data_IF_472504387028
#
_entry.id   IF_472504387028
#
_cell.length_a   1.000
_cell.length_b   1.000
_cell.length_c   1.000
_cell.angle_alpha   90.00
_cell.angle_beta   90.00
_cell.angle_gamma   90.00
#
_symmetry.space_group_name_H-M   'P 1'
#
loop_
_entity.id
_entity.type
_entity.pdbx_description
1 polymer ?
#
# COMPACT_ATOMS: atom_id res chain seq x y z
N UNK A 1 29.08 11.25 -4.44
CA UNK A 1 27.37 10.85 -3.20
C UNK A 1 26.68 10.47 -4.04
N UNK A 2 26.32 9.19 -4.82
CA UNK A 2 25.12 9.65 -5.74
C UNK A 2 23.81 9.61 -4.50
N UNK A 3 22.82 10.22 -4.09
CA UNK A 3 22.04 10.06 -3.62
C UNK A 3 20.94 9.14 -4.50
N UNK A 4 21.16 7.67 -4.05
CA UNK A 4 19.77 6.72 -4.24
C UNK A 4 18.43 7.46 -3.84
N UNK A 5 17.69 7.55 -5.06
CA UNK A 5 16.48 8.05 -4.49
C UNK A 5 15.75 7.27 -3.08
N UNK A 6 15.74 8.21 -1.78
CA UNK A 6 15.14 7.24 -1.12
C UNK A 6 13.72 6.97 -1.36
N UNK A 7 13.10 5.60 -1.52
CA UNK A 7 11.77 5.34 -1.53
C UNK A 7 11.24 4.85 -0.60
N UNK A 8 10.66 6.19 0.28
CA UNK A 8 10.11 6.15 1.17
C UNK A 8 9.01 4.83 1.35
N UNK A 9 9.57 3.30 1.13
CA UNK A 9 8.11 2.40 1.45
C UNK A 9 8.00 2.49 3.13
N UNK A 10 6.64 2.28 3.35
CA UNK A 10 6.21 2.00 4.90
C UNK A 10 5.56 1.09 4.65
N UNK A 11 5.73 0.27 5.92
CA UNK A 11 4.94 -1.15 6.16
C UNK A 11 3.71 -0.39 7.08
N UNK A 12 2.49 -0.18 6.56
CA UNK A 12 1.32 -0.01 7.22
C UNK A 12 0.62 -0.77 8.39
N UNK A 13 0.52 -2.08 7.72
CA UNK A 13 0.08 -3.16 9.18
C UNK A 13 0.89 -4.62 8.24
N UNK A 14 0.96 -5.46 8.95
CA UNK A 14 1.43 -7.14 8.76
C UNK A 14 1.24 -7.80 10.05
N UNK A 15 0.63 -8.90 9.28
CA UNK A 15 -0.17 -10.31 9.87
C UNK A 15 0.84 -11.53 9.29
N UNK A 16 0.71 -12.87 9.96
CA UNK A 16 1.01 -13.61 9.48
C UNK A 16 1.26 -14.07 8.22
N UNK A 17 0.35 -13.72 7.35
CA UNK A 17 -0.08 -13.92 5.67
C UNK A 17 -0.29 -13.02 4.69
N UNK A 18 -0.92 -11.70 5.51
CA UNK A 18 -0.89 -10.63 4.53
C UNK A 18 -0.24 -9.44 5.69
N UNK A 19 0.39 -8.31 3.85
CA UNK A 19 1.31 -7.36 4.57
C UNK A 19 0.16 -6.17 3.76
N UNK A 20 0.18 -4.66 4.33
CA UNK A 20 -0.04 -4.13 3.46
C UNK A 20 1.07 -2.66 3.40
N UNK A 21 1.68 -2.51 2.90
CA UNK A 21 2.34 -1.25 2.55
C UNK A 21 1.88 -0.18 1.39
N UNK A 22 2.94 0.93 1.62
CA UNK A 22 2.92 2.12 0.91
C UNK A 22 3.99 2.60 0.07
N UNK A 23 4.42 2.76 -0.83
CA UNK A 23 5.35 3.15 -1.75
C UNK A 23 5.30 4.80 -1.84
N UNK A 24 6.08 5.88 -1.94
CA UNK A 24 6.07 7.09 -2.61
C UNK A 24 6.10 7.41 -3.98
N UNK A 25 5.47 7.28 -4.94
CA UNK A 25 5.54 7.37 -6.41
C UNK A 25 5.41 8.81 -6.75
N UNK A 26 6.29 9.64 -7.01
CA UNK A 26 6.57 11.24 -7.42
C UNK A 26 6.18 12.06 -6.57
N UNK A 27 4.61 12.36 -6.17
CA UNK A 27 3.96 13.23 -5.57
C UNK A 27 2.42 12.79 -4.92
N UNK A 28 2.70 11.22 -5.12
CA UNK A 28 1.67 10.66 -4.61
C UNK A 28 1.92 9.11 -3.90
N UNK A 29 0.80 8.43 -3.44
CA UNK A 29 1.74 6.92 -2.87
C UNK A 29 0.38 6.10 -3.34
N UNK A 30 1.39 4.99 -3.70
CA UNK A 30 0.65 3.37 -4.49
C UNK A 30 0.74 2.61 -2.73
N UNK A 31 -0.51 2.50 -3.04
CA UNK A 31 -0.83 1.19 -2.16
C UNK A 31 -1.00 -0.60 -2.39
N UNK A 32 -0.02 -1.08 -1.69
CA UNK A 32 0.43 -2.25 -2.16
C UNK A 32 -0.34 -3.13 -1.04
N UNK A 33 -1.18 -4.19 -1.48
CA UNK A 33 -1.71 -5.59 -0.51
C UNK A 33 -1.62 -6.60 -0.81
N UNK A 34 -0.41 -7.48 -0.11
CA UNK A 34 -0.07 -8.83 -0.27
C UNK A 34 -0.78 -9.78 0.02
N UNK A 35 -1.54 -10.34 -0.56
CA UNK A 35 -2.48 -11.68 -0.05
C UNK A 35 -1.65 -12.99 -0.08
N UNK A 36 -0.44 -13.14 -0.25
CA UNK A 36 0.15 -14.39 -0.48
C UNK A 36 0.04 -14.65 -2.01
N UNK A 37 -0.92 -14.99 -2.43
CA UNK A 37 -1.22 -15.86 -3.86
C UNK A 37 -1.27 -14.30 -4.85
N UNK A 38 -2.31 -13.41 -4.47
CA UNK A 38 -2.50 -11.96 -4.90
C UNK A 38 -1.72 -10.80 -4.68
N UNK A 39 -1.17 -10.17 -5.57
CA UNK A 39 -0.63 -8.58 -4.68
C UNK A 39 -1.76 -7.20 -5.62
N UNK A 40 -2.13 -6.94 -4.37
CA UNK A 40 -2.89 -5.57 -5.10
C UNK A 40 -1.98 -4.02 -5.32
N UNK A 41 -2.22 -3.58 -5.94
CA UNK A 41 -1.35 -2.01 -6.39
C UNK A 41 -2.54 -0.74 -6.92
N UNK A 42 -2.93 -0.45 -5.47
CA UNK A 42 -3.89 1.14 -6.24
C UNK A 42 -3.55 1.84 -5.60
N UNK A 43 -3.70 3.25 -6.50
CA UNK A 43 -3.93 5.04 -6.14
C UNK A 43 -4.27 5.04 -5.00
N UNK A 44 -3.85 5.79 -4.65
CA UNK A 44 -4.46 6.50 -3.51
C UNK A 44 -5.93 7.16 -2.83
N UNK A 45 -6.65 7.18 -4.52
CA UNK A 45 -7.97 6.88 -4.89
C UNK A 45 -8.58 5.36 -4.99
N UNK A 46 -7.96 4.78 -4.93
CA UNK A 46 -8.38 3.28 -5.20
C UNK A 46 -8.49 2.61 -3.70
N UNK A 47 -7.36 3.34 -3.00
CA UNK A 47 -7.51 2.62 -1.49
C UNK A 47 -8.24 3.01 -0.68
N UNK A 48 -8.49 4.43 -0.70
CA UNK A 48 -9.43 4.96 -0.11
C UNK A 48 -10.89 4.66 0.03
N UNK A 49 -11.15 4.50 -1.62
CA UNK A 49 -12.73 3.49 -1.65
C UNK A 49 -12.52 2.02 -1.32
N UNK A 50 -11.50 1.26 -1.67
CA UNK A 50 -11.71 -0.13 -1.02
C UNK A 50 -11.64 0.35 0.38
N UNK A 51 -10.51 0.88 1.74
CA UNK A 51 -11.15 0.96 3.20
C UNK A 51 -12.33 1.17 3.51
N UNK A 52 -12.94 2.21 2.55
CA UNK A 52 -13.93 2.63 2.92
C UNK A 52 -14.96 1.24 2.73
N UNK A 53 -15.41 0.34 1.89
CA UNK A 53 -16.03 -0.72 1.21
C UNK A 53 -15.43 -1.74 2.69
N UNK A 54 -14.36 -2.34 3.03
CA UNK A 54 -14.20 -2.96 3.94
C UNK A 54 -14.66 -2.29 5.38
N UNK A 55 -14.79 -1.03 5.87
CA UNK A 55 -15.46 -0.59 6.78
C UNK A 55 -16.81 -0.65 6.91
N UNK A 56 -17.47 -0.92 5.90
CA UNK A 56 -19.02 -0.81 5.76
C UNK A 56 -19.06 -2.22 6.05
N UNK A 57 -18.57 -3.34 5.92
CA UNK A 57 -18.71 -4.50 6.09
C UNK A 57 -18.10 -5.25 7.54
N UNK A 58 -17.29 -4.66 8.06
CA UNK A 58 -16.41 -4.95 9.65
C UNK A 58 -16.91 -4.49 10.36
#
# INVERSE_FOLDING_TARGET
>A
MSKEPEYDDETLAETDNFTVWRSQEEDDFVYHIELGGVSLHLSSEEWEELVVLFKSVA
#
